data_IF_992826876706
#
_entry.id   IF_992826876706
#
_cell.length_a   1.000
_cell.length_b   1.000
_cell.length_c   1.000
_cell.angle_alpha   90.00
_cell.angle_beta   90.00
_cell.angle_gamma   90.00
#
_symmetry.space_group_name_H-M   'P 1'
#
loop_
_entity.id
_entity.type
_entity.pdbx_description
1 polymer ?
#
# COMPACT_ATOMS: atom_id res chain seq x y z
N UNK A 1 81.76 -20.23 -7.67
CA UNK A 1 80.56 -21.34 -8.23
C UNK A 1 79.19 -20.15 -8.35
N UNK A 2 78.59 -20.03 -8.88
CA UNK A 2 77.15 -19.26 -9.02
C UNK A 2 75.75 -19.94 -8.68
N UNK A 3 75.70 -19.89 -7.84
CA UNK A 3 73.95 -19.88 -7.11
C UNK A 3 73.11 -19.91 -8.46
N UNK A 4 72.03 -20.86 -8.72
CA UNK A 4 71.08 -20.60 -9.53
C UNK A 4 69.75 -19.57 -9.01
N UNK A 5 69.15 -19.51 -9.61
CA UNK A 5 68.10 -18.18 -9.85
C UNK A 5 66.91 -18.77 -8.45
N UNK A 6 66.38 -18.13 -7.75
CA UNK A 6 65.37 -18.89 -6.89
C UNK A 6 63.46 -18.50 -8.01
N UNK A 7 63.07 -19.88 -8.39
CA UNK A 7 61.81 -19.48 -9.39
C UNK A 7 60.86 -19.37 -8.05
N UNK A 8 60.00 -18.05 -8.38
CA UNK A 8 59.18 -17.22 -7.92
C UNK A 8 58.02 -18.22 -8.31
N UNK A 9 57.22 -19.07 -7.59
CA UNK A 9 55.91 -19.21 -7.14
C UNK A 9 54.55 -18.39 -8.23
N UNK A 10 54.72 -18.70 -9.21
CA UNK A 10 53.80 -17.89 -10.05
C UNK A 10 52.40 -18.60 -9.00
N UNK A 11 51.51 -18.37 -8.28
CA UNK A 11 50.43 -18.98 -7.39
C UNK A 11 49.50 -19.30 -8.31
N UNK A 12 48.98 -19.86 -8.14
CA UNK A 12 48.06 -20.75 -8.98
C UNK A 12 46.74 -19.66 -9.29
N UNK A 13 46.50 -19.68 -10.75
CA UNK A 13 45.32 -19.04 -11.46
C UNK A 13 44.66 -20.36 -11.07
N UNK A 14 43.06 -20.08 -10.46
CA UNK A 14 42.25 -20.93 -9.89
C UNK A 14 41.68 -20.51 -11.86
N UNK A 15 41.34 -21.65 -12.37
CA UNK A 15 40.99 -21.70 -13.79
C UNK A 15 39.54 -21.91 -13.87
N UNK A 16 38.74 -20.74 -13.62
CA UNK A 16 37.51 -20.53 -13.60
C UNK A 16 36.84 -21.67 -14.68
N UNK A 17 35.93 -22.61 -14.07
CA UNK A 17 36.05 -23.22 -15.17
C UNK A 17 34.44 -22.71 -15.78
N UNK A 18 34.31 -22.45 -16.83
CA UNK A 18 33.25 -21.46 -17.80
C UNK A 18 32.30 -22.24 -17.95
N UNK A 19 32.26 -23.47 -18.36
CA UNK A 19 31.00 -24.75 -18.44
C UNK A 19 30.67 -24.95 -17.13
N UNK A 20 31.11 -24.83 -15.67
CA UNK A 20 30.81 -25.32 -14.92
C UNK A 20 29.37 -23.87 -14.21
N UNK A 21 30.18 -22.60 -14.57
CA UNK A 21 28.98 -21.31 -14.35
C UNK A 21 28.52 -21.40 -15.30
N UNK A 22 28.00 -21.84 -16.65
CA UNK A 22 27.06 -21.80 -17.77
C UNK A 22 25.86 -23.10 -17.41
N UNK A 23 26.65 -23.78 -16.71
CA UNK A 23 25.82 -25.11 -15.95
C UNK A 23 25.10 -24.87 -14.72
N UNK A 24 25.56 -23.88 -13.97
CA UNK A 24 24.85 -23.65 -12.86
C UNK A 24 23.67 -22.56 -13.24
N UNK A 25 24.28 -22.02 -14.11
CA UNK A 25 22.62 -20.33 -14.67
C UNK A 25 22.04 -21.14 -15.10
N UNK A 26 22.24 -22.25 -16.26
CA UNK A 26 21.22 -22.89 -16.94
C UNK A 26 19.93 -23.84 -15.62
N UNK A 27 20.71 -24.61 -14.87
CA UNK A 27 19.94 -25.18 -13.95
C UNK A 27 19.14 -24.07 -13.18
N UNK A 28 19.41 -23.17 -12.60
CA UNK A 28 19.09 -22.21 -11.76
C UNK A 28 17.74 -21.54 -12.66
N UNK A 29 18.04 -20.94 -13.68
CA UNK A 29 16.86 -20.94 -14.66
C UNK A 29 15.51 -21.76 -15.23
N UNK A 30 16.08 -22.83 -15.24
CA UNK A 30 15.26 -24.36 -15.32
C UNK A 30 14.41 -24.40 -13.93
N UNK A 31 15.54 -24.69 -12.83
CA UNK A 31 14.24 -24.13 -11.32
C UNK A 31 13.54 -23.40 -11.21
N UNK A 32 13.74 -21.93 -11.87
CA UNK A 32 13.37 -21.15 -11.41
C UNK A 32 11.78 -21.17 -12.01
N UNK A 33 12.06 -21.68 -13.73
CA UNK A 33 11.01 -22.21 -14.47
C UNK A 33 9.92 -22.94 -13.85
N UNK A 34 10.36 -24.24 -13.63
CA UNK A 34 9.76 -24.53 -12.63
C UNK A 34 8.76 -24.50 -11.45
N UNK A 35 9.38 -23.81 -10.69
CA UNK A 35 8.84 -22.81 -9.39
C UNK A 35 7.84 -22.10 -10.14
N UNK A 36 7.84 -21.35 -10.85
CA UNK A 36 6.68 -20.63 -11.72
C UNK A 36 6.05 -21.39 -11.80
N UNK A 37 6.22 -22.29 -13.09
CA UNK A 37 4.74 -23.69 -13.33
C UNK A 37 4.34 -24.10 -12.03
N UNK A 38 4.80 -24.25 -10.91
CA UNK A 38 4.16 -24.87 -10.21
C UNK A 38 3.25 -24.29 -9.41
N UNK A 39 3.74 -22.81 -9.07
CA UNK A 39 2.93 -21.65 -8.70
C UNK A 39 1.58 -21.74 -9.52
N UNK A 40 1.64 -21.33 -10.82
CA UNK A 40 1.19 -21.10 -11.55
C UNK A 40 -0.65 -22.00 -11.62
N UNK A 41 0.17 -23.66 -11.53
CA UNK A 41 -0.75 -24.32 -11.65
C UNK A 41 -1.31 -24.71 -10.19
N UNK A 42 -1.00 -24.18 -8.81
CA UNK A 42 -1.32 -23.79 -7.68
C UNK A 42 -2.56 -23.16 -7.93
N UNK A 43 -2.23 -21.82 -8.59
CA UNK A 43 -3.23 -20.26 -8.56
C UNK A 43 -4.33 -21.41 -9.77
N UNK A 44 -3.95 -21.64 -11.13
CA UNK A 44 -5.07 -22.12 -11.31
C UNK A 44 -5.82 -23.44 -10.70
N UNK A 45 -5.71 -24.15 -9.91
CA UNK A 45 -6.38 -24.86 -8.73
C UNK A 45 -7.23 -23.79 -8.04
N UNK A 46 -6.76 -22.92 -7.24
CA UNK A 46 -7.40 -21.71 -5.90
C UNK A 46 -8.46 -21.29 -6.91
N UNK A 47 -7.85 -20.84 -8.61
CA UNK A 47 -8.68 -19.83 -8.99
C UNK A 47 -9.96 -20.68 -9.53
N UNK A 48 -10.11 -22.06 -9.79
CA UNK A 48 -10.85 -22.99 -10.26
C UNK A 48 -11.55 -23.36 -8.71
N UNK A 49 -11.26 -23.81 -7.78
CA UNK A 49 -12.40 -24.15 -6.50
C UNK A 49 -13.22 -23.02 -6.19
N UNK A 50 -12.95 -21.69 -6.32
CA UNK A 50 -14.00 -20.51 -6.38
C UNK A 50 -14.87 -20.52 -7.01
N UNK A 51 -14.51 -20.26 -8.97
CA UNK A 51 -15.30 -20.24 -10.20
C UNK A 51 -16.31 -21.44 -9.61
N UNK A 52 -15.87 -22.57 -8.90
CA UNK A 52 -16.90 -23.84 -8.80
C UNK A 52 -18.14 -23.31 -7.97
N UNK A 53 -17.68 -22.43 -6.84
CA UNK A 53 -18.67 -21.99 -5.83
C UNK A 53 -19.45 -20.84 -5.46
N UNK A 54 -18.88 -20.31 -6.49
CA UNK A 54 -18.94 -18.01 -5.76
C UNK A 54 -19.57 -17.76 -7.15
N UNK A 55 -20.33 -16.87 -7.48
CA UNK A 55 -21.17 -16.01 -8.46
C UNK A 55 -20.61 -15.16 -8.39
N UNK A 56 -20.34 -14.44 -9.82
CA UNK A 56 -20.46 -13.13 -10.40
C UNK A 56 -20.36 -11.98 -9.08
N UNK A 57 -19.31 -11.25 -8.55
CA UNK A 57 -19.21 -10.01 -7.75
C UNK A 57 -20.30 -9.25 -8.79
N UNK A 58 -20.49 -8.44 -7.94
CA UNK A 58 -21.47 -7.44 -7.87
C UNK A 58 -20.83 -6.34 -7.63
N UNK A 59 -19.93 -5.58 -8.41
CA UNK A 59 -18.89 -4.80 -8.51
C UNK A 59 -19.29 -3.33 -7.93
N UNK A 60 -20.63 -2.84 -8.25
CA UNK A 60 -21.06 -1.64 -7.85
C UNK A 60 -21.72 -1.72 -6.56
N UNK A 61 -22.76 -3.14 -6.31
CA UNK A 61 -23.15 -3.42 -5.08
C UNK A 61 -21.89 -3.07 -4.28
N UNK A 62 -20.36 -3.50 -4.05
CA UNK A 62 -19.53 -3.70 -3.07
C UNK A 62 -19.22 -2.33 -3.30
N UNK A 63 -18.85 -1.21 -4.38
CA UNK A 63 -18.21 -0.13 -4.06
C UNK A 63 -19.30 0.64 -3.31
N UNK A 64 -20.40 0.51 -3.57
CA UNK A 64 -21.39 0.98 -2.97
C UNK A 64 -21.81 0.93 -1.53
N UNK A 65 -21.51 -0.43 -0.83
CA UNK A 65 -21.41 -0.73 0.57
C UNK A 65 -20.02 -0.23 1.13
N UNK A 66 -18.90 -0.53 1.01
CA UNK A 66 -17.92 0.12 1.37
C UNK A 66 -17.72 1.60 1.11
N UNK A 67 -18.32 2.22 -0.40
CA UNK A 67 -18.52 4.14 0.40
C UNK A 67 -19.19 4.16 1.58
N UNK A 68 -20.14 3.91 1.87
CA UNK A 68 -21.55 3.96 2.38
C UNK A 68 -20.36 3.33 3.85
N UNK A 69 -19.45 2.44 4.25
CA UNK A 69 -19.22 2.57 5.61
C UNK A 69 -17.91 3.37 5.88
N UNK A 70 -16.99 3.72 4.79
CA UNK A 70 -15.92 4.36 5.13
C UNK A 70 -16.74 6.48 5.55
N UNK A 71 -17.58 6.43 4.74
CA UNK A 71 -18.39 7.61 4.87
C UNK A 71 -19.03 7.56 6.05
N UNK A 72 -19.77 6.71 6.74
CA UNK A 72 -20.03 6.94 8.31
C UNK A 72 -19.19 6.98 9.33
N UNK A 73 -18.57 6.16 9.06
CA UNK A 73 -16.97 6.02 9.80
C UNK A 73 -16.03 7.35 9.86
N UNK A 74 -15.57 7.36 8.94
CA UNK A 74 -14.44 8.91 8.46
C UNK A 74 -15.09 10.21 8.38
N UNK A 75 -16.59 10.48 7.82
CA UNK A 75 -16.87 11.54 7.88
C UNK A 75 -18.03 11.90 8.80
N UNK A 76 -18.82 10.82 9.38
CA UNK A 76 -19.87 11.25 10.26
C UNK A 76 -19.30 11.40 11.87
N UNK A 77 -18.46 9.80 12.32
CA UNK A 77 -18.24 9.54 13.16
C UNK A 77 -16.46 10.37 13.63
N UNK A 78 -15.97 10.86 12.34
CA UNK A 78 -14.99 11.50 12.43
C UNK A 78 -13.92 10.62 12.95
N UNK A 79 -13.88 9.09 12.88
CA UNK A 79 -12.49 8.20 12.73
C UNK A 79 -11.45 8.08 11.82
N UNK A 80 -10.03 8.38 11.88
CA UNK A 80 -9.06 8.26 11.46
C UNK A 80 -9.48 6.81 10.23
N UNK A 81 -8.61 7.12 9.13
CA UNK A 81 -8.67 6.01 7.97
C UNK A 81 -7.99 4.96 8.12
N UNK A 82 -8.54 3.82 7.60
CA UNK A 82 -7.71 2.57 8.09
C UNK A 82 -6.77 1.96 7.23
N UNK A 83 -5.18 1.58 7.92
CA UNK A 83 -4.01 1.10 6.67
C UNK A 83 -3.86 0.15 7.12
N UNK A 84 -4.09 -0.90 7.44
CA UNK A 84 -4.35 -2.47 7.58
C UNK A 84 -5.20 -3.31 6.95
N UNK A 85 -4.76 -3.87 5.98
CA UNK A 85 -5.30 -4.60 5.04
C UNK A 85 -6.55 -5.26 5.71
N UNK A 86 -5.95 -6.29 7.14
CA UNK A 86 -6.61 -7.37 7.91
C UNK A 86 -7.71 -6.32 8.70
N UNK A 87 -7.29 -5.26 9.46
CA UNK A 87 -8.45 -4.41 10.06
C UNK A 87 -9.33 -4.01 9.38
N UNK A 88 -9.12 -3.64 7.59
CA UNK A 88 -9.88 -3.43 7.24
C UNK A 88 -10.74 -4.61 6.24
N UNK A 89 -10.55 -5.48 6.35
CA UNK A 89 -11.32 -6.91 5.62
C UNK A 89 -11.86 -6.94 6.63
N UNK A 90 -11.64 -7.38 8.09
CA UNK A 90 -12.46 -7.89 9.40
C UNK A 90 -13.72 -6.57 9.86
N UNK A 91 -13.27 -5.44 9.61
CA UNK A 91 -14.46 -4.21 9.97
C UNK A 91 -15.18 -4.56 8.92
N UNK A 92 -14.89 -4.19 7.56
CA UNK A 92 -15.96 -4.09 6.69
C UNK A 92 -16.45 -5.26 6.04
N UNK A 93 -16.11 -7.12 6.46
CA UNK A 93 -17.15 -7.94 6.31
C UNK A 93 -17.76 -8.11 7.51
N UNK A 94 -17.64 -7.72 8.66
CA UNK A 94 -18.30 -8.11 9.60
C UNK A 94 -19.30 -6.78 9.79
N UNK A 95 -19.03 -5.77 8.82
CA UNK A 95 -20.34 -4.29 8.97
C UNK A 95 -21.12 -5.51 8.37
N UNK A 96 -21.04 -5.75 6.60
CA UNK A 96 -21.29 -6.07 5.36
C UNK A 96 -20.78 -7.33 5.20
N UNK A 97 -21.44 -7.99 5.45
CA UNK A 97 -21.13 -9.58 4.69
C UNK A 97 -20.97 -9.89 3.07
N UNK A 98 -21.88 -9.20 2.40
CA UNK A 98 -21.32 -9.26 1.00
C UNK A 98 -19.99 -8.66 0.46
N UNK A 99 -18.95 -8.38 1.58
CA UNK A 99 -18.19 -7.70 0.80
C UNK A 99 -16.68 -8.94 1.34
N UNK A 100 -16.96 -10.35 1.63
CA UNK A 100 -16.41 -11.31 2.15
C UNK A 100 -16.09 -11.72 0.87
N UNK A 101 -16.68 -12.27 -0.57
CA UNK A 101 -15.97 -12.88 -1.70
C UNK A 101 -15.71 -11.35 -2.12
N UNK A 102 -15.25 -10.41 -2.17
CA UNK A 102 -14.63 -9.46 -3.15
C UNK A 102 -13.63 -9.62 -2.37
N UNK A 103 -12.84 -9.68 -1.29
CA UNK A 103 -12.00 -9.43 -0.04
C UNK A 103 -11.23 -10.67 -0.51
N UNK A 104 -12.02 -11.99 -0.84
CA UNK A 104 -11.19 -12.88 -1.01
C UNK A 104 -10.50 -13.27 -2.42
N UNK A 105 -11.41 -12.55 -3.25
CA UNK A 105 -10.88 -12.79 -4.81
C UNK A 105 -9.67 -11.30 -5.17
N UNK A 106 -9.98 -10.38 -4.02
CA UNK A 106 -9.18 -9.45 -3.95
C UNK A 106 -7.62 -9.86 -3.46
N UNK A 107 -7.49 -10.57 -2.68
CA UNK A 107 -6.45 -10.96 -1.92
C UNK A 107 -5.94 -11.71 -2.65
N UNK A 108 -6.66 -12.77 -3.77
CA UNK A 108 -5.88 -14.18 -4.65
C UNK A 108 -5.55 -13.49 -5.67
N UNK A 109 -6.07 -12.20 -6.33
CA UNK A 109 -5.55 -11.48 -7.58
C UNK A 109 -4.29 -10.44 -7.11
N UNK A 110 -4.22 -10.05 -5.71
CA UNK A 110 -2.90 -9.13 -5.02
C UNK A 110 -1.63 -10.58 -4.48
N UNK A 111 -2.15 -11.93 -4.81
CA UNK A 111 -1.25 -12.28 -4.21
C UNK A 111 0.19 -12.52 -4.99
N UNK A 112 1.23 -12.17 -4.59
CA UNK A 112 2.58 -12.00 -5.17
C UNK A 112 3.34 -13.26 -5.51
N UNK A 113 3.82 -13.50 -6.82
CA UNK A 113 4.65 -14.83 -7.04
C UNK A 113 5.51 -15.39 -6.38
N UNK A 114 6.66 -14.38 -5.06
CA UNK A 114 7.22 -14.19 -4.48
C UNK A 114 6.63 -14.25 -3.16
N UNK A 115 6.79 -15.23 -2.36
CA UNK A 115 6.41 -15.05 -0.86
C UNK A 115 7.37 -14.79 -0.13
N UNK A 116 7.71 -13.80 -0.01
CA UNK A 116 8.53 -13.03 0.86
C UNK A 116 7.90 -11.80 1.99
N UNK A 117 7.87 -11.71 3.33
CA UNK A 117 6.83 -10.86 3.59
C UNK A 117 6.95 -9.54 3.51
N UNK A 118 8.44 -8.96 3.12
CA UNK A 118 8.28 -7.44 2.61
C UNK A 118 7.25 -7.41 1.30
N UNK A 119 6.88 -8.31 0.09
CA UNK A 119 6.13 -8.45 -0.92
C UNK A 119 4.98 -8.73 -0.35
N UNK A 120 4.17 -9.81 0.35
CA UNK A 120 2.92 -9.16 0.89
C UNK A 120 2.44 -8.17 1.48
N UNK A 121 3.21 -7.56 2.69
CA UNK A 121 3.51 -5.95 3.35
C UNK A 121 3.02 -4.93 2.21
N UNK A 122 3.89 -4.75 1.36
CA UNK A 122 3.66 -4.15 0.18
C UNK A 122 2.18 -4.09 -0.71
N UNK A 123 1.88 -5.35 -1.11
CA UNK A 123 0.69 -5.94 -1.38
C UNK A 123 -0.32 -4.88 -0.27
N UNK A 124 -0.84 -5.63 0.04
CA UNK A 124 -2.10 -5.56 1.38
C UNK A 124 -1.88 -3.97 1.68
N UNK A 125 -0.98 -2.92 1.60
CA UNK A 125 -1.30 -1.41 1.02
C UNK A 125 -1.39 -1.19 0.34
N UNK A 126 -0.99 -1.61 -0.92
CA UNK A 126 -1.63 -1.35 -2.06
C UNK A 126 -3.20 -2.00 -2.64
N UNK A 127 -3.58 -3.17 -1.72
CA UNK A 127 -4.81 -3.54 -1.54
C UNK A 127 -5.87 -2.34 -0.71
N UNK A 128 -5.66 -1.67 0.58
CA UNK A 128 -5.78 -0.79 1.28
C UNK A 128 -5.92 0.31 0.55
N UNK A 129 -5.18 0.81 -0.97
CA UNK A 129 -5.48 1.75 -1.68
C UNK A 129 -6.11 1.86 -2.56
N UNK A 130 -6.18 0.85 -3.15
CA UNK A 130 -7.16 0.68 -3.94
C UNK A 130 -8.98 0.53 -3.51
N UNK A 131 -8.70 -0.05 -2.24
CA UNK A 131 -10.39 -0.09 -1.94
C UNK A 131 -10.73 1.21 -1.64
N UNK A 132 -9.88 2.29 -1.10
CA UNK A 132 -10.40 3.51 -0.59
C UNK A 132 -10.29 4.35 -2.20
N UNK A 133 -9.49 4.19 -3.17
CA UNK A 133 -9.76 4.90 -4.62
C UNK A 133 -11.02 4.40 -5.15
N UNK A 134 -11.51 2.89 -5.21
CA UNK A 134 -12.78 2.60 -5.54
C UNK A 134 -13.86 3.36 -4.21
N UNK A 135 -13.74 3.44 -3.32
CA UNK A 135 -14.91 3.72 -2.46
C UNK A 135 -15.29 5.24 -2.42
N UNK A 136 -14.11 6.10 -3.19
CA UNK A 136 -13.95 6.99 -2.86
C UNK A 136 -14.84 7.73 -4.81
N UNK A 137 -14.64 6.82 -5.29
CA UNK A 137 -15.37 7.38 -6.79
C UNK A 137 -16.60 7.78 -7.11
N UNK A 138 -17.17 7.59 -5.98
CA UNK A 138 -18.54 7.38 -5.62
C UNK A 138 -19.21 8.67 -4.75
N UNK A 139 -17.90 9.08 -3.48
CA UNK A 139 -18.08 10.07 -2.65
C UNK A 139 -17.16 10.62 -2.19
N UNK A 140 -17.16 12.11 -2.86
CA UNK A 140 -16.24 13.07 -2.51
C UNK A 140 -16.01 13.47 -0.94
N UNK A 141 -16.49 13.13 -0.31
CA UNK A 141 -16.71 12.35 1.34
C UNK A 141 -15.38 11.93 1.94
N UNK A 142 -15.10 10.94 1.39
CA UNK A 142 -14.06 9.83 1.29
C UNK A 142 -12.76 10.41 1.18
N UNK A 143 -12.19 11.07 1.97
CA UNK A 143 -11.28 11.99 1.31
C UNK A 143 -9.86 11.68 2.42
N UNK A 144 -10.31 11.03 3.61
CA UNK A 144 -9.08 11.30 4.90
C UNK A 144 -7.97 10.78 3.97
N UNK A 145 -7.76 9.83 3.33
CA UNK A 145 -6.73 8.97 2.66
C UNK A 145 -6.27 9.81 1.95
N UNK A 146 -6.80 10.29 0.74
CA UNK A 146 -5.76 11.24 0.02
C UNK A 146 -6.07 12.79 0.67
N UNK A 147 -6.16 12.81 1.71
CA UNK A 147 -5.70 14.50 2.19
C UNK A 147 -4.77 13.56 2.92
N UNK A 148 -4.39 12.32 3.54
CA UNK A 148 -3.17 11.89 4.37
C UNK A 148 -1.66 11.79 3.14
N UNK A 149 -1.88 11.27 2.33
CA UNK A 149 -1.18 11.27 1.02
C UNK A 149 -0.73 12.60 0.59
N UNK A 150 -1.85 13.55 0.02
CA UNK A 150 -1.10 14.95 -0.09
C UNK A 150 -0.80 15.37 0.91
N UNK A 151 -0.66 15.60 2.16
CA UNK A 151 0.00 16.28 3.03
C UNK A 151 1.33 15.05 3.08
N UNK A 152 1.58 14.09 2.97
CA UNK A 152 2.76 13.54 3.07
C UNK A 152 3.69 14.03 1.79
N UNK A 153 3.22 13.84 0.80
CA UNK A 153 3.81 14.95 -0.59
C UNK A 153 4.47 16.05 -0.19
N UNK A 154 3.24 17.01 -0.06
CA UNK A 154 3.85 18.42 0.30
C UNK A 154 4.32 18.32 1.54
N UNK A 155 5.10 17.48 2.68
CA UNK A 155 6.23 17.78 2.90
C UNK A 155 7.44 17.12 2.65
N UNK A 156 7.39 16.23 1.30
CA UNK A 156 8.55 16.01 0.90
C UNK A 156 8.75 16.99 0.16
N UNK A 157 8.00 18.24 -0.44
CA UNK A 157 8.33 19.02 -1.05
C UNK A 157 7.79 18.90 -2.19
N UNK A 158 6.67 18.30 -2.89
CA UNK A 158 5.96 18.14 -3.98
C UNK A 158 5.62 19.43 -4.39
N UNK A 159 5.64 19.46 -5.71
CA UNK A 159 5.16 20.78 -5.92
C UNK A 159 3.99 21.12 -6.14
N UNK A 160 2.86 22.13 -6.26
CA UNK A 160 1.52 22.21 -6.33
C UNK A 160 1.01 21.69 -7.48
N UNK A 161 1.75 22.20 -8.51
CA UNK A 161 1.46 21.53 -10.13
C UNK A 161 1.36 19.66 -9.96
N UNK A 162 2.60 19.34 -9.14
CA UNK A 162 2.79 17.85 -8.78
C UNK A 162 1.35 16.99 -8.22
N UNK A 163 1.07 17.84 -6.41
CA UNK A 163 -0.32 18.02 -6.23
C UNK A 163 -1.61 17.79 -7.02
N UNK A 164 -1.34 18.94 -7.47
CA UNK A 164 -2.54 19.24 -8.38
C UNK A 164 -2.95 17.91 -9.91
N UNK A 165 -1.43 17.10 -10.59
CA UNK A 165 -1.61 16.27 -11.19
C UNK A 165 -1.89 15.34 -10.67
N UNK A 166 -1.80 14.86 -9.17
CA UNK A 166 -2.05 13.69 -9.07
C UNK A 166 -3.48 13.48 -8.49
N UNK A 167 -3.99 15.17 -7.83
CA UNK A 167 -5.49 14.72 -7.48
C UNK A 167 -6.60 15.02 -8.68
N UNK A 168 -5.87 15.46 -10.17
CA UNK A 168 -6.90 15.32 -11.57
C UNK A 168 -6.40 13.96 -11.65
N UNK A 169 -5.93 13.03 -11.35
CA UNK A 169 -5.70 11.67 -11.04
C UNK A 169 -6.70 10.58 -10.66
N UNK A 170 -7.28 11.47 -9.75
CA UNK A 170 -8.33 11.03 -8.48
C UNK A 170 -6.88 10.20 -7.27
N UNK A 171 -6.34 10.20 -7.40
CA UNK A 171 -5.08 9.83 -6.17
C UNK A 171 -5.14 10.50 -4.84
N UNK A 172 -4.89 11.57 -4.95
CA UNK A 172 -4.88 12.79 -4.06
C UNK A 172 -5.71 14.04 -3.62
N UNK A 173 -5.40 14.98 -2.85
CA UNK A 173 -6.45 16.21 -3.28
C UNK A 173 -5.47 16.69 -3.59
N UNK A 174 -6.14 18.45 -4.05
CA UNK A 174 -5.22 19.52 -4.68
C UNK A 174 -4.38 20.25 -3.97
N UNK A 175 -3.34 20.75 -4.18
CA UNK A 175 -2.22 21.90 -3.10
C UNK A 175 -3.49 22.49 -2.61
N UNK A 176 -4.50 23.69 -3.01
CA UNK A 176 -5.23 24.30 -2.64
C UNK A 176 -6.35 23.97 -1.50
N UNK A 177 -6.69 22.79 -1.29
CA UNK A 177 -7.40 21.74 -0.45
C UNK A 177 -6.13 21.50 0.51
N UNK A 178 -5.43 21.29 0.31
CA UNK A 178 -4.14 21.02 1.03
C UNK A 178 -4.14 22.05 2.12
N UNK A 179 -3.51 23.23 1.34
CA UNK A 179 -3.50 24.87 2.31
C UNK A 179 -4.71 25.05 3.22
N UNK A 180 -5.76 24.65 2.50
CA UNK A 180 -7.14 25.00 3.21
C UNK A 180 -7.47 24.17 4.30
N UNK A 181 -7.09 23.51 4.58
CA UNK A 181 -7.02 22.66 5.76
C UNK A 181 -5.82 22.79 6.89
N UNK A 182 -4.73 22.99 6.08
CA UNK A 182 -3.86 23.48 7.36
C UNK A 182 -3.91 24.90 7.86
N UNK A 183 -4.70 26.01 7.01
CA UNK A 183 -5.18 27.11 7.50
C UNK A 183 -6.28 27.02 8.76
N UNK A 184 -7.54 26.17 8.24
CA UNK A 184 -8.25 25.78 9.64
C UNK A 184 -7.93 25.15 10.52
N UNK A 185 -6.58 24.45 10.76
CA UNK A 185 -6.19 23.72 11.64
C UNK A 185 -5.46 24.53 12.42
N UNK A 186 -4.71 25.73 11.99
CA UNK A 186 -3.98 26.35 12.63
C UNK A 186 -5.11 27.57 12.94
N UNK A 187 -5.68 27.96 12.89
CA UNK A 187 -6.99 29.24 12.83
C UNK A 187 -7.38 28.39 14.12
N UNK A 188 -8.22 27.45 14.29
CA UNK A 188 -8.68 26.37 15.19
C UNK A 188 -7.97 26.15 16.42
N UNK A 189 -6.68 26.34 16.15
CA UNK A 189 -5.24 25.93 17.12
C UNK A 189 -4.88 27.37 17.95
N UNK A 190 -5.35 28.33 17.21
CA UNK A 190 -4.77 30.12 17.49
C UNK A 190 -6.03 30.28 18.82
N UNK A 191 -7.29 29.91 18.03
CA UNK A 191 -8.46 30.05 19.00
C UNK A 191 -7.99 29.30 20.65
N UNK A 192 -7.53 27.66 20.02
CA UNK A 192 -7.85 27.33 21.48
C UNK A 192 -6.85 27.78 22.35
N UNK A 193 -5.69 27.93 22.25
CA UNK A 193 -4.49 29.06 22.68
C UNK A 193 -4.74 30.04 23.44
N UNK A 194 -5.42 31.06 22.64
CA UNK A 194 -6.10 32.07 23.42
C UNK A 194 -7.11 32.00 24.47
N UNK A 195 -7.60 31.37 24.53
CA UNK A 195 -9.00 30.76 24.71
C UNK A 195 -7.81 30.06 26.80
N UNK A 196 -7.03 29.19 26.62
CA UNK A 196 -6.11 28.68 27.21
C UNK A 196 -5.29 29.82 28.24
N UNK A 197 -4.50 30.75 27.57
CA UNK A 197 -3.68 32.02 28.14
C UNK A 197 -5.11 33.00 28.91
N UNK A 198 -6.45 32.78 27.80
CA UNK A 198 -7.37 34.11 28.95
C UNK A 198 -8.20 33.65 29.97
N UNK A 199 -7.84 31.80 30.24
CA UNK A 199 -8.49 31.27 31.35
C UNK A 199 -7.16 31.76 32.54
N UNK A 200 -5.90 31.35 32.05
CA UNK A 200 -4.89 31.46 32.62
C UNK A 200 -4.75 32.97 33.29
N UNK A 201 -4.84 33.83 32.43
CA UNK A 201 -4.54 35.22 33.70
C UNK A 201 -5.86 35.89 34.22
N UNK A 202 -7.37 34.95 34.05
CA UNK A 202 -8.26 35.08 35.08
C UNK A 202 -8.07 34.59 36.17
N UNK A 203 -6.97 33.73 36.01
CA UNK A 203 -7.21 32.21 37.53
C UNK A 203 -5.98 33.21 38.54
N UNK A 204 -4.82 34.02 37.53
CA UNK A 204 -4.07 34.41 38.31
C UNK A 204 -4.46 36.19 38.96
N UNK A 205 -5.03 36.50 38.48
CA UNK A 205 -6.41 37.34 39.08
C UNK A 205 -6.98 37.61 40.09
N UNK A 206 -7.09 36.19 40.41
CA UNK A 206 -7.85 36.14 41.77
C UNK A 206 -6.62 35.64 42.90
#
# INVERSE_FOLDING_TARGET
VAEPVANVAVGGVEVIDIEDIIRKEIEAKIKEGIELGDMETIMEEEVKAINDKEGMINLVGVIRAMSRIFYEREYVQKEGPIYSFDEMRELLTQTDPSLKDFFNQLYLLARPFERCEKTIGRMKKLMVFLCYLLASLNNSKINSFKFDLAYYLDSVGTSNEGLNTLANLGITTTARAVDRRKKQISEAHEEYIEKVLENRLKMLSY
#
